data_IF_170131901292
#
_entry.id   IF_170131901292
#
_cell.length_a   1.000
_cell.length_b   1.000
_cell.length_c   1.000
_cell.angle_alpha   90.00
_cell.angle_beta   90.00
_cell.angle_gamma   90.00
#
_symmetry.space_group_name_H-M   'P 1'
#
loop_
_entity.id
_entity.type
_entity.pdbx_description
1 polymer ?
#
# COMPACT_ATOMS: atom_id res chain seq x y z
N UNK A 1 10.04 -11.28 -20.36
CA UNK A 1 9.36 -10.58 -19.98
C UNK A 1 8.53 -11.83 -19.06
N UNK A 2 8.37 -11.27 -17.99
CA UNK A 2 7.74 -12.09 -16.64
C UNK A 2 6.32 -12.18 -17.57
N UNK A 3 5.85 -13.90 -17.20
CA UNK A 3 4.81 -13.81 -17.79
C UNK A 3 3.61 -13.46 -16.76
N UNK A 4 2.58 -13.00 -16.87
CA UNK A 4 1.44 -12.66 -15.79
C UNK A 4 1.05 -14.01 -15.40
N UNK A 5 1.24 -14.65 -15.00
CA UNK A 5 0.74 -16.24 -14.05
C UNK A 5 -0.56 -15.17 -13.25
N UNK A 6 -1.67 -15.83 -14.18
CA UNK A 6 -3.10 -15.29 -13.67
C UNK A 6 -2.84 -16.34 -12.31
N UNK A 7 -3.18 -16.55 -10.77
CA UNK A 7 -3.27 -16.71 -9.60
C UNK A 7 -4.87 -16.75 -9.18
N UNK A 8 -5.05 -17.85 -8.02
CA UNK A 8 -6.65 -17.56 -7.82
C UNK A 8 -6.48 -17.20 -6.06
N UNK A 9 -7.07 -16.30 -5.69
CA UNK A 9 -7.15 -16.03 -4.40
C UNK A 9 -8.41 -16.31 -3.70
N UNK A 10 -8.91 -17.31 -2.97
CA UNK A 10 -10.19 -17.75 -2.43
C UNK A 10 -10.78 -16.52 -1.46
N UNK A 11 -11.92 -16.25 -1.52
CA UNK A 11 -12.56 -15.16 -0.61
C UNK A 11 -13.79 -15.35 -0.70
N UNK A 12 -14.50 -14.62 0.34
CA UNK A 12 -15.88 -14.84 0.47
C UNK A 12 -16.80 -14.38 0.05
N UNK A 13 -17.63 -14.28 -0.70
CA UNK A 13 -18.79 -13.54 -1.39
C UNK A 13 -19.10 -12.27 -0.75
N UNK A 14 -18.78 -12.10 0.18
CA UNK A 14 -19.13 -10.53 0.76
C UNK A 14 -17.65 -9.76 0.12
N UNK A 15 -16.85 -10.59 0.49
CA UNK A 15 -15.30 -9.89 0.67
C UNK A 15 -15.41 -9.27 -1.22
N UNK A 16 -15.35 -10.54 -1.90
CA UNK A 16 -15.80 -10.19 -3.35
C UNK A 16 -16.76 -8.68 -4.08
N UNK A 17 -18.01 -8.79 -3.16
CA UNK A 17 -19.09 -7.94 -3.66
C UNK A 17 -18.53 -6.67 -3.24
N UNK A 18 -17.58 -6.38 -1.67
CA UNK A 18 -17.61 -5.35 -1.65
C UNK A 18 -16.34 -4.47 -2.60
N UNK A 19 -15.28 -6.09 -2.72
CA UNK A 19 -14.34 -5.25 -3.47
C UNK A 19 -14.81 -4.98 -4.74
N UNK A 20 -15.94 -5.11 -5.57
CA UNK A 20 -16.29 -4.87 -6.73
C UNK A 20 -16.82 -3.48 -6.30
N UNK A 21 -17.45 -2.88 -5.37
CA UNK A 21 -17.41 -1.41 -4.75
C UNK A 21 -16.51 -0.27 -5.14
N UNK A 22 -15.37 -0.82 -4.86
CA UNK A 22 -14.24 -0.27 -5.22
C UNK A 22 -13.83 0.18 -6.61
N UNK A 23 -13.91 -0.33 -7.31
CA UNK A 23 -13.65 -0.83 -8.91
C UNK A 23 -14.37 0.39 -9.56
N UNK A 24 -14.12 0.90 -10.61
CA UNK A 24 -14.37 2.06 -11.65
C UNK A 24 -15.06 0.88 -12.73
N UNK A 25 -15.72 1.53 -13.62
CA UNK A 25 -15.97 0.62 -14.92
C UNK A 25 -14.73 -0.03 -15.79
N UNK A 26 -14.65 -0.87 -15.89
CA UNK A 26 -13.42 -1.10 -17.08
C UNK A 26 -11.91 -1.77 -15.95
N UNK A 27 -11.93 -1.52 -14.44
CA UNK A 27 -11.21 -2.10 -13.64
C UNK A 27 -11.26 -3.47 -13.56
N UNK A 28 -10.38 -4.28 -13.20
CA UNK A 28 -10.32 -5.53 -13.10
C UNK A 28 -10.09 -5.07 -11.28
N UNK A 29 -10.22 -6.82 -10.94
CA UNK A 29 -9.81 -6.89 -9.52
C UNK A 29 -8.19 -6.85 -9.07
N UNK A 30 -7.51 -7.19 -10.14
CA UNK A 30 -6.22 -6.79 -10.02
C UNK A 30 -5.53 -5.55 -9.92
N UNK A 31 -6.14 -4.74 -10.87
CA UNK A 31 -5.86 -3.11 -10.60
C UNK A 31 -6.73 -2.48 -9.21
N UNK A 32 -7.67 -3.12 -8.81
CA UNK A 32 -8.53 -2.60 -7.33
C UNK A 32 -7.43 -3.32 -6.48
N UNK A 33 -6.59 -4.12 -6.14
CA UNK A 33 -5.98 -4.68 -5.33
C UNK A 33 -5.11 -3.90 -5.32
N UNK A 34 -4.32 -3.89 -6.40
CA UNK A 34 -3.02 -2.69 -6.82
C UNK A 34 -2.93 -1.96 -6.03
N UNK A 35 -4.53 -1.30 -6.48
CA UNK A 35 -4.78 0.46 -5.59
C UNK A 35 -4.44 0.14 -4.35
N UNK A 36 -5.43 -0.63 -4.04
CA UNK A 36 -5.25 -0.68 -2.30
C UNK A 36 -4.07 -0.93 -1.44
N UNK A 37 -3.38 -1.78 -2.63
CA UNK A 37 -1.91 -2.27 -1.94
C UNK A 37 -0.87 -0.80 -1.70
N UNK A 38 -1.09 -0.36 -3.00
CA UNK A 38 -0.05 1.17 -2.58
C UNK A 38 -0.19 2.02 -1.93
N UNK A 39 -1.85 1.88 -1.76
CA UNK A 39 -2.19 2.82 -0.70
C UNK A 39 -2.13 2.64 0.78
N UNK A 40 -1.88 1.69 1.28
CA UNK A 40 -1.62 0.76 2.32
C UNK A 40 0.17 0.97 2.53
N UNK A 41 1.14 0.71 1.51
CA UNK A 41 2.19 0.54 1.79
C UNK A 41 2.93 2.35 1.38
N UNK A 42 2.24 3.64 0.84
CA UNK A 42 2.35 4.74 0.84
C UNK A 42 2.07 5.18 2.34
N UNK A 43 0.85 4.29 3.18
CA UNK A 43 0.34 4.99 4.34
C UNK A 43 1.20 4.54 5.60
N UNK A 44 1.97 3.24 5.55
CA UNK A 44 2.91 2.84 6.21
C UNK A 44 4.03 3.76 5.96
N UNK A 45 4.39 4.02 4.39
CA UNK A 45 5.74 4.71 4.45
C UNK A 45 6.12 5.98 4.96
N UNK A 46 4.88 6.64 4.92
CA UNK A 46 4.56 8.03 5.16
C UNK A 46 4.84 7.78 7.05
N UNK A 47 3.70 6.86 7.87
CA UNK A 47 3.70 6.32 8.87
C UNK A 47 5.49 6.59 9.66
N UNK A 48 6.07 5.69 9.18
CA UNK A 48 7.85 6.06 9.21
C UNK A 48 8.16 6.81 9.11
N UNK A 49 8.04 7.52 7.89
CA UNK A 49 8.58 8.67 7.64
C UNK A 49 8.40 9.95 8.82
N UNK A 50 7.44 9.86 9.25
CA UNK A 50 6.88 10.85 10.09
C UNK A 50 7.37 10.34 11.74
N UNK A 51 7.45 8.98 12.27
CA UNK A 51 8.64 8.60 13.64
C UNK A 51 10.00 9.09 13.35
N UNK A 52 10.53 9.07 12.22
CA UNK A 52 12.15 9.65 11.91
C UNK A 52 11.93 10.89 11.64
N UNK A 53 11.06 11.78 11.59
CA UNK A 53 10.84 13.36 11.74
C UNK A 53 10.45 13.37 13.10
N UNK A 54 9.69 13.05 13.73
CA UNK A 54 9.70 13.51 15.14
C UNK A 54 11.09 12.86 16.47
N UNK A 55 11.85 11.92 15.75
CA UNK A 55 13.08 11.91 16.53
C UNK A 55 14.47 12.72 15.69
N UNK A 56 14.02 13.65 15.00
CA UNK A 56 15.00 14.43 14.38
C UNK A 56 15.81 15.47 15.16
N UNK A 57 14.65 15.83 16.18
CA UNK A 57 14.89 16.68 17.43
C UNK A 57 16.37 16.60 18.33
N UNK A 58 16.39 14.97 17.97
CA UNK A 58 17.41 14.13 18.91
C UNK A 58 18.79 14.19 17.68
N UNK A 59 18.64 14.56 16.71
CA UNK A 59 20.03 14.64 16.07
C UNK A 59 20.25 15.75 16.51
N UNK A 60 21.80 15.55 17.48
CA UNK A 60 23.04 16.38 17.63
C UNK A 60 23.87 16.48 16.17
N UNK A 61 24.37 17.40 15.57
CA UNK A 61 24.95 17.43 14.32
C UNK A 61 26.51 16.66 14.87
N UNK A 62 27.19 15.78 14.15
CA UNK A 62 28.34 15.75 14.03
C UNK A 62 29.71 16.45 14.65
N UNK A 63 29.53 17.74 13.67
CA UNK A 63 30.24 19.31 13.60
C UNK A 63 30.62 20.04 15.77
N UNK A 64 30.27 19.20 16.13
CA UNK A 64 30.20 19.39 17.57
C UNK A 64 31.44 18.86 18.37
N UNK A 65 31.68 17.79 17.65
CA UNK A 65 32.95 16.63 18.09
C UNK A 65 34.28 16.81 17.97
#
# INVERSE_FOLDING_TARGET
MAQSTSTTIPTTKMVRDRLKSYGQKGETYSDILERLMNTVDKEEFMDRMYRRLEEKDQFVSLDEI
#
